data_IF_618720520239
#
_entry.id   IF_618720520239
#
_cell.length_a   1.000
_cell.length_b   1.000
_cell.length_c   1.000
_cell.angle_alpha   90.00
_cell.angle_beta   90.00
_cell.angle_gamma   90.00
#
_symmetry.space_group_name_H-M   'P 1'
#
loop_
_entity.id
_entity.type
_entity.pdbx_description
1 polymer ?
#
# COMPACT_ATOMS: atom_id res chain seq x y z
N UNK A 1 -2.79 -30.09 8.49
CA UNK A 1 -2.55 -29.45 9.76
C UNK A 1 -2.72 -27.92 10.09
N UNK A 2 -3.72 -27.00 10.22
CA UNK A 2 -4.19 -25.39 9.90
C UNK A 2 -3.73 -25.00 10.83
N UNK A 3 -2.95 -25.90 12.13
CA UNK A 3 -2.57 -25.00 13.58
C UNK A 3 -1.46 -24.31 13.20
N UNK A 4 -0.15 -24.46 12.36
CA UNK A 4 0.54 -23.60 12.07
C UNK A 4 -0.09 -22.52 11.41
N UNK A 5 -0.95 -22.53 10.43
CA UNK A 5 -0.78 -21.14 9.76
C UNK A 5 -1.27 -20.12 10.95
N UNK A 6 -2.20 -20.60 12.05
CA UNK A 6 -2.70 -19.75 12.82
C UNK A 6 -1.44 -19.38 13.98
N UNK A 7 -0.52 -19.56 14.25
CA UNK A 7 0.73 -19.71 14.94
C UNK A 7 1.76 -18.47 14.51
N UNK A 8 1.51 -17.72 13.17
CA UNK A 8 2.17 -16.72 12.28
C UNK A 8 1.36 -15.54 12.99
N UNK A 9 2.48 -15.00 13.77
CA UNK A 9 1.61 -13.49 14.20
C UNK A 9 2.05 -12.61 13.66
N UNK A 10 1.45 -11.64 14.00
CA UNK A 10 0.89 -10.32 12.75
C UNK A 10 2.36 -9.54 12.27
N UNK A 11 3.16 -9.68 13.54
CA UNK A 11 5.36 -9.41 13.27
C UNK A 11 5.69 -10.08 12.66
N UNK A 12 5.35 -11.51 12.19
CA UNK A 12 6.21 -12.27 11.09
C UNK A 12 5.11 -11.72 9.98
N UNK A 13 4.30 -11.75 9.57
CA UNK A 13 3.80 -11.77 8.69
C UNK A 13 4.27 -10.49 8.23
N UNK A 14 4.33 -9.06 9.28
CA UNK A 14 5.31 -7.57 8.54
C UNK A 14 6.39 -8.01 7.78
N UNK A 15 6.71 -8.73 8.88
CA UNK A 15 8.38 -9.24 7.60
C UNK A 15 8.71 -9.99 7.00
N UNK A 16 7.62 -11.02 6.46
CA UNK A 16 7.18 -12.03 5.21
C UNK A 16 6.85 -10.23 4.07
N UNK A 17 6.21 -9.93 4.43
CA UNK A 17 5.46 -9.02 3.41
C UNK A 17 6.49 -8.10 3.08
N UNK A 18 7.51 -7.42 3.99
CA UNK A 18 8.31 -6.35 3.71
C UNK A 18 9.66 -7.08 2.67
N UNK A 19 9.93 -8.39 2.89
CA UNK A 19 10.90 -9.12 2.70
C UNK A 19 10.03 -9.38 1.33
N UNK A 20 9.51 -9.85 0.67
CA UNK A 20 8.47 -10.61 -0.25
C UNK A 20 8.62 -9.11 -1.39
N UNK A 21 8.13 -7.93 -0.98
CA UNK A 21 8.15 -6.32 -1.76
C UNK A 21 9.64 -6.21 -2.08
N UNK A 22 10.67 -6.40 -0.95
CA UNK A 22 11.91 -6.12 -1.34
C UNK A 22 12.44 -7.13 -2.56
N UNK A 23 12.13 -7.80 -2.52
CA UNK A 23 12.63 -9.13 -3.55
C UNK A 23 12.07 -8.61 -4.66
N UNK A 24 10.79 -8.66 -4.86
CA UNK A 24 10.03 -8.48 -5.83
C UNK A 24 10.35 -7.12 -7.15
N UNK A 25 10.50 -5.84 -5.82
CA UNK A 25 11.16 -4.62 -6.65
C UNK A 25 12.43 -4.60 -6.94
N UNK A 26 13.34 -5.48 -6.23
CA UNK A 26 14.70 -5.57 -6.31
C UNK A 26 14.98 -4.67 -5.40
N UNK A 27 15.18 -3.59 -4.89
CA UNK A 27 15.39 -2.25 -3.60
C UNK A 27 16.32 -3.35 -2.48
N UNK A 28 17.42 -2.69 -2.75
CA UNK A 28 18.52 -3.96 -1.51
C UNK A 28 18.39 -2.94 -0.33
N UNK A 29 17.92 -1.34 -0.47
CA UNK A 29 17.53 -1.05 1.01
C UNK A 29 16.11 -1.07 1.73
N UNK A 30 16.48 -1.52 3.09
CA UNK A 30 15.25 -1.46 3.31
C UNK A 30 14.77 -0.71 4.20
N UNK A 31 15.38 0.36 4.18
CA UNK A 31 14.79 1.41 4.55
C UNK A 31 14.33 2.38 3.27
N UNK A 32 14.49 2.20 2.20
CA UNK A 32 13.88 3.03 1.04
C UNK A 32 12.12 1.79 1.14
N UNK A 33 12.41 0.29 1.29
CA UNK A 33 11.21 -0.16 1.07
C UNK A 33 10.00 0.24 1.95
N UNK A 34 10.28 0.20 3.35
CA UNK A 34 9.17 1.13 4.16
C UNK A 34 9.15 2.52 3.81
N UNK A 35 10.13 3.29 3.05
CA UNK A 35 9.53 4.88 2.71
C UNK A 35 8.44 4.33 1.51
N UNK A 36 8.45 3.64 0.36
CA UNK A 36 7.92 3.58 -0.16
C UNK A 36 6.13 3.08 0.07
N UNK A 37 6.36 2.09 1.30
CA UNK A 37 5.38 1.28 1.42
C UNK A 37 4.72 2.46 2.55
N UNK A 38 4.97 3.29 2.88
CA UNK A 38 4.96 3.83 4.02
C UNK A 38 3.90 5.66 2.91
N UNK A 39 4.27 5.76 1.94
CA UNK A 39 3.74 6.64 0.73
C UNK A 39 2.31 6.12 0.05
N UNK A 40 2.34 4.75 0.30
CA UNK A 40 1.52 4.19 -0.45
C UNK A 40 0.35 4.03 0.58
N UNK A 41 0.74 3.29 1.58
CA UNK A 41 -0.72 3.68 2.63
C UNK A 41 -0.75 5.28 3.16
N UNK A 42 -0.08 6.36 3.24
CA UNK A 42 -0.56 7.49 3.39
C UNK A 42 -1.07 7.93 2.35
N UNK A 43 -0.98 7.40 0.88
CA UNK A 43 -1.86 8.06 -0.02
C UNK A 43 -3.37 7.38 0.22
N UNK A 44 -3.47 6.04 0.11
CA UNK A 44 -4.61 5.18 0.53
C UNK A 44 -5.35 5.56 1.70
N UNK A 45 -4.65 6.16 2.39
CA UNK A 45 -5.42 6.83 3.47
C UNK A 45 -6.18 8.10 3.29
N UNK A 46 -5.74 9.05 2.78
CA UNK A 46 -6.02 10.24 2.17
C UNK A 46 -7.05 10.26 1.50
N UNK A 47 -7.25 8.83 0.14
CA UNK A 47 -8.54 8.84 -0.98
C UNK A 47 -9.64 8.16 0.37
N UNK A 48 -9.36 8.25 1.93
CA UNK A 48 -10.45 7.79 2.26
C UNK A 48 -11.35 8.49 3.36
N UNK A 49 -12.39 8.39 3.76
CA UNK A 49 -13.25 8.96 4.70
C UNK A 49 -12.45 8.71 5.85
N UNK A 50 -12.44 9.54 6.95
CA UNK A 50 -11.81 8.75 8.39
C UNK A 50 -12.32 7.94 8.91
N UNK A 51 -14.18 7.31 8.61
CA UNK A 51 -14.17 5.82 8.94
C UNK A 51 -13.90 4.55 8.55
N UNK A 52 -13.46 5.28 7.16
CA UNK A 52 -12.97 4.15 6.31
C UNK A 52 -11.41 3.82 6.62
N UNK A 53 -10.64 4.98 6.79
CA UNK A 53 -9.21 5.22 7.22
C UNK A 53 -9.56 4.14 8.93
N UNK A 54 -10.17 4.67 9.82
CA UNK A 54 -9.64 3.66 10.98
C UNK A 54 -10.14 2.10 10.89
N UNK A 55 -10.81 2.07 10.03
CA UNK A 55 -11.56 0.91 9.78
C UNK A 55 -10.11 -0.06 9.03
N UNK A 56 -9.68 0.56 8.14
CA UNK A 56 -8.37 -0.21 7.74
C UNK A 56 -7.14 -0.40 8.93
N UNK A 57 -6.97 0.74 9.67
CA UNK A 57 -6.20 0.93 10.87
C UNK A 57 -6.35 -0.37 11.62
N UNK A 58 -7.59 -0.74 11.94
CA UNK A 58 -7.88 -1.92 12.57
C UNK A 58 -7.43 -3.30 12.59
N UNK A 59 -7.39 -3.13 10.77
CA UNK A 59 -7.56 -4.25 10.38
C UNK A 59 -5.90 -5.05 10.23
N UNK A 60 -4.67 -3.84 10.18
CA UNK A 60 -3.78 -4.13 9.76
C UNK A 60 -2.85 -4.77 11.54
N UNK A 61 -2.04 -5.03 11.12
CA UNK A 61 -0.81 -5.58 12.00
C UNK A 61 0.17 -3.50 12.59
N UNK A 62 0.40 -3.69 14.15
CA UNK A 62 0.52 -2.70 14.61
C UNK A 62 1.91 -1.63 13.42
N UNK A 63 3.11 -2.45 12.93
CA UNK A 63 4.10 -2.22 11.92
C UNK A 63 3.04 -1.09 10.89
N UNK A 64 2.44 -1.67 10.54
CA UNK A 64 1.45 -0.97 9.18
C UNK A 64 0.70 0.08 9.94
N UNK A 65 -0.23 -0.15 11.36
CA UNK A 65 -0.74 1.21 11.63
C UNK A 65 -0.08 2.11 11.68
N UNK A 66 1.15 2.22 12.42
CA UNK A 66 2.18 3.16 13.03
C UNK A 66 2.51 3.54 11.09
N UNK A 67 2.92 3.12 10.55
CA UNK A 67 3.10 3.91 8.86
C UNK A 67 1.90 4.46 7.99
N UNK A 68 0.40 3.97 8.90
CA UNK A 68 -0.75 4.35 8.17
C UNK A 68 -1.09 5.38 8.73
N UNK A 69 -0.55 6.16 10.04
CA UNK A 69 -1.16 6.94 10.66
C UNK A 69 0.35 8.21 10.82
N UNK A 70 0.98 7.80 10.33
CA UNK A 70 2.25 8.87 10.14
C UNK A 70 2.01 10.00 9.42
N UNK A 71 1.94 11.19 9.93
CA UNK A 71 1.45 12.46 9.22
C UNK A 71 0.34 12.75 9.38
N UNK A 72 -0.46 11.83 9.79
CA UNK A 72 -2.21 11.48 9.77
C UNK A 72 -2.62 12.89 10.86
N UNK A 73 -3.27 14.25 10.23
CA UNK A 73 -4.17 15.03 10.68
C UNK A 73 -5.40 15.10 10.58
N UNK A 74 -6.04 15.29 12.27
CA UNK A 74 -7.57 14.69 12.61
C UNK A 74 -8.27 15.85 11.62
N UNK A 75 -7.88 16.85 10.89
CA UNK A 75 -8.36 17.94 10.12
C UNK A 75 -8.09 17.73 8.79
N UNK A 76 -7.31 16.97 8.38
CA UNK A 76 -6.90 16.07 6.99
C UNK A 76 -8.58 15.85 5.87
N UNK A 77 -8.49 16.55 5.09
CA UNK A 77 -9.66 16.08 4.34
C UNK A 77 -9.37 15.10 3.37
N UNK A 78 -10.46 14.25 3.24
CA UNK A 78 -10.34 13.50 2.15
C UNK A 78 -9.88 14.20 0.53
N UNK A 79 -8.72 13.55 -0.28
CA UNK A 79 -8.03 13.84 -1.56
C UNK A 79 -9.03 13.23 -2.18
N UNK A 80 -9.31 14.07 -3.53
CA UNK A 80 -10.10 13.63 -4.18
C UNK A 80 -9.52 12.61 -5.24
N UNK A 81 -8.61 11.20 -4.99
CA UNK A 81 -8.38 10.27 -5.12
C UNK A 81 -8.86 9.04 -5.72
N UNK A 82 -9.75 8.53 -6.68
CA UNK A 82 -10.70 8.07 -7.90
C UNK A 82 -10.11 7.02 -8.16
N UNK A 83 -8.58 7.07 -9.30
CA UNK A 83 -8.70 6.00 -10.05
C UNK A 83 -7.22 5.61 -9.30
N UNK A 84 -6.60 4.02 -9.69
CA UNK A 84 -5.16 4.03 -9.62
C UNK A 84 -4.14 4.77 -10.02
N UNK A 85 -4.21 5.33 -11.18
CA UNK A 85 -2.99 6.18 -11.46
C UNK A 85 -2.87 7.15 -10.86
N UNK A 86 -3.80 7.96 -10.44
CA UNK A 86 -4.31 8.84 -9.66
C UNK A 86 -3.24 8.46 -8.46
N UNK A 87 -3.75 7.85 -7.44
CA UNK A 87 -2.86 7.30 -6.32
C UNK A 87 -1.44 7.03 -6.71
N UNK A 88 -0.58 6.71 -7.78
CA UNK A 88 0.45 6.67 -7.76
C UNK A 88 0.92 7.70 -8.39
N UNK A 89 0.38 8.98 -8.75
CA UNK A 89 0.85 10.06 -9.26
C UNK A 89 1.36 10.91 -7.77
N UNK A 90 0.60 10.74 -6.63
CA UNK A 90 0.24 11.42 -5.53
C UNK A 90 1.45 10.84 -4.56
N UNK A 91 1.87 9.61 -4.72
CA UNK A 91 3.01 8.85 -4.05
C UNK A 91 4.29 9.12 -4.86
N UNK A 92 4.14 9.22 -6.34
CA UNK A 92 5.39 10.06 -6.87
C UNK A 92 5.86 11.58 -6.16
N UNK A 93 4.58 12.09 -5.91
CA UNK A 93 4.54 13.57 -5.77
C UNK A 93 4.96 13.53 -4.27
N UNK A 94 4.61 12.84 -3.35
CA UNK A 94 5.23 12.90 -2.64
C UNK A 94 7.02 12.63 -1.88
N UNK A 95 7.31 11.59 -2.73
CA UNK A 95 8.34 11.21 -2.98
C UNK A 95 9.43 12.36 -3.25
N UNK A 96 8.73 13.08 -4.12
CA UNK A 96 9.64 14.22 -4.73
C UNK A 96 9.85 15.06 -4.30
N UNK A 97 8.75 15.52 -3.45
CA UNK A 97 8.74 16.82 -2.62
C UNK A 97 9.68 16.31 -1.12
N UNK A 98 9.80 15.02 -0.56
CA UNK A 98 10.76 14.68 0.40
C UNK A 98 11.88 14.22 -0.26
N UNK A 99 12.62 15.09 -1.20
CA UNK A 99 14.18 15.15 -1.91
C UNK A 99 13.95 13.39 -2.23
N UNK A 100 13.55 12.76 -2.64
CA UNK A 100 13.69 10.80 -2.43
C UNK A 100 13.25 10.67 -4.08
N UNK A 101 14.41 10.39 -4.63
CA UNK A 101 14.31 9.68 -5.88
C UNK A 101 14.20 8.17 -5.79
N UNK A 102 12.73 7.71 -5.29
CA UNK A 102 12.91 6.44 -5.28
C UNK A 102 11.99 5.89 -6.55
N UNK A 103 11.37 6.67 -7.38
CA UNK A 103 11.15 6.38 -8.67
C UNK A 103 11.80 6.62 -9.95
N UNK A 104 12.00 5.90 -10.99
CA UNK A 104 12.79 6.40 -12.25
C UNK A 104 12.14 7.15 -13.03
N UNK A 105 10.47 7.07 -12.90
CA UNK A 105 9.50 7.56 -13.75
C UNK A 105 8.09 7.63 -13.20
N UNK A 106 7.33 8.22 -13.66
CA UNK A 106 5.74 7.76 -13.02
C UNK A 106 5.04 6.81 -13.40
N UNK A 107 5.61 5.71 -14.53
CA UNK A 107 5.59 4.42 -14.65
C UNK A 107 6.03 3.86 -13.67
N UNK A 108 7.28 3.57 -13.68
CA UNK A 108 7.61 2.97 -12.41
C UNK A 108 7.20 2.89 -10.68
N UNK A 109 6.57 3.97 -10.70
CA UNK A 109 5.81 4.40 -9.62
C UNK A 109 4.43 3.65 -9.32
N UNK A 110 4.05 3.66 -10.69
CA UNK A 110 2.49 3.13 -10.94
C UNK A 110 2.54 1.82 -10.80
N UNK A 111 3.84 0.87 -11.38
CA UNK A 111 4.12 -0.50 -11.26
C UNK A 111 4.40 -0.89 -9.69
N UNK A 112 5.09 0.35 -9.23
CA UNK A 112 6.11 -0.16 -7.76
C UNK A 112 4.38 -0.14 -6.84
N UNK A 113 3.78 1.08 -6.79
CA UNK A 113 2.06 0.86 -6.65
C UNK A 113 1.75 0.07 -6.47
N UNK A 114 1.01 -0.36 -7.64
CA UNK A 114 0.30 -1.68 -8.10
C UNK A 114 0.73 -3.14 -7.35
N UNK A 115 2.34 -3.19 -7.32
CA UNK A 115 2.66 -4.49 -6.89
C UNK A 115 2.72 -4.28 -5.08
N UNK A 116 3.29 -3.21 -4.47
CA UNK A 116 2.92 -2.90 -2.94
C UNK A 116 1.47 -2.92 -2.42
N UNK A 117 0.35 -2.68 -3.28
CA UNK A 117 -1.21 -3.31 -3.09
C UNK A 117 -1.24 -4.49 -3.30
N UNK A 118 -1.00 -4.98 -4.13
CA UNK A 118 -1.28 -6.64 -4.75
C UNK A 118 -0.70 -7.25 -3.24
N UNK A 119 0.03 -6.97 -2.86
CA UNK A 119 0.97 -7.52 -1.58
C UNK A 119 0.20 -7.70 -0.01
N UNK A 120 -0.17 -6.06 -0.45
CA UNK A 120 -1.38 -5.72 0.70
C UNK A 120 -2.97 -6.55 0.84
N UNK A 121 -3.05 -6.88 -0.37
CA UNK A 121 -4.10 -7.61 -0.86
C UNK A 121 -4.00 -9.58 -0.02
N UNK A 122 -2.44 -9.72 -0.37
CA UNK A 122 -2.04 -11.26 -0.45
C UNK A 122 -2.21 -11.18 0.81
N UNK A 123 -1.76 -10.31 1.80
CA UNK A 123 -0.90 -11.05 3.11
C UNK A 123 -2.29 -10.40 4.00
N UNK A 124 -3.15 -9.22 3.60
CA UNK A 124 -4.16 -8.34 4.59
C UNK A 124 -5.26 -8.68 4.18
N UNK A 125 -5.60 -8.97 2.80
CA UNK A 125 -6.69 -9.00 2.29
C UNK A 125 -7.66 -7.54 2.19
N UNK A 126 -6.68 -6.55 1.63
CA UNK A 126 -7.09 -5.32 1.11
C UNK A 126 -8.24 -5.01 0.87
N UNK A 127 -8.67 -5.48 -0.07
CA UNK A 127 -9.68 -5.63 -1.32
C UNK A 127 -10.68 -5.94 -1.01
N UNK A 128 -10.79 -6.90 -0.09
CA UNK A 128 -11.89 -7.59 0.60
C UNK A 128 -12.75 -6.77 1.58
N UNK A 129 -11.84 -5.86 2.23
CA UNK A 129 -12.28 -5.30 3.43
C UNK A 129 -13.47 -4.33 2.58
N UNK A 130 -13.51 -4.02 1.42
CA UNK A 130 -14.70 -2.87 0.24
C UNK A 130 -14.48 -1.80 0.43
N UNK A 131 -13.35 -1.42 1.67
CA UNK A 131 -13.00 -0.16 1.74
C UNK A 131 -12.50 1.22 0.45
N UNK A 132 -12.12 0.58 -0.51
CA UNK A 132 -11.39 1.34 -1.39
C UNK A 132 -12.33 2.10 -2.40
N UNK A 133 -12.71 3.00 -2.95
CA UNK A 133 -13.59 3.10 -4.07
C UNK A 133 -13.52 1.93 -4.90
N UNK A 134 -15.16 1.58 -5.65
CA UNK A 134 -15.35 0.58 -6.73
C UNK A 134 -14.54 0.27 -8.23
N UNK A 135 -14.18 1.94 -8.48
CA UNK A 135 -13.22 2.15 -9.56
C UNK A 135 -12.34 1.56 -9.53
N UNK A 136 -11.41 2.32 -8.73
CA UNK A 136 -10.02 1.87 -8.08
C UNK A 136 -9.79 0.23 -7.80
N UNK A 137 -10.47 -0.18 -7.08
CA UNK A 137 -10.93 -1.97 -6.86
C UNK A 137 -10.43 -2.31 -8.59
N UNK A 138 -11.31 -2.27 -9.16
CA UNK A 138 -11.43 -2.98 -10.33
C UNK A 138 -10.25 -2.79 -10.95
N UNK A 139 -9.85 -1.05 -11.42
CA UNK A 139 -8.69 -1.05 -11.92
C UNK A 139 -7.57 -1.97 -11.75
N UNK A 140 -7.07 -2.29 -9.91
CA UNK A 140 -6.10 -2.89 -9.45
C UNK A 140 -6.44 -4.71 -10.09
N UNK A 141 -7.16 -4.75 -9.99
CA UNK A 141 -7.92 -6.25 -10.19
C UNK A 141 -7.20 -6.39 -11.64
N UNK A 142 -8.14 -5.46 -12.68
CA UNK A 142 -7.84 -5.68 -14.05
C UNK A 142 -5.99 -5.14 -14.44
N UNK A 143 -5.14 -4.60 -13.57
CA UNK A 143 -4.29 -4.68 -14.04
C UNK A 143 -3.21 -6.30 -13.32
N UNK A 144 -3.35 -6.14 -12.06
CA UNK A 144 -3.34 -7.38 -11.74
C UNK A 144 -3.18 -8.77 -12.50
N UNK A 145 -4.77 -9.12 -13.20
CA UNK A 145 -4.93 -10.20 -13.80
C UNK A 145 -3.90 -9.97 -15.31
N UNK A 146 -3.66 -8.71 -16.11
CA UNK A 146 -2.95 -8.31 -16.96
C UNK A 146 -1.59 -8.64 -16.52
N UNK A 147 -1.04 -8.62 -15.42
CA UNK A 147 0.42 -8.54 -14.96
C UNK A 147 0.61 -10.24 -14.96
N UNK A 148 -0.50 -10.98 -14.44
CA UNK A 148 -0.30 -12.32 -14.22
C UNK A 148 -0.22 -12.90 -15.34
N UNK A 149 -0.98 -12.42 -16.62
CA UNK A 149 -0.84 -13.61 -17.67
C UNK A 149 -0.20 -13.06 -19.20
N UNK A 150 0.61 -12.03 -18.72
CA UNK A 150 2.09 -11.96 -18.65
C UNK A 150 2.95 -12.82 -18.57
#
# INVERSE_FOLDING_TARGET
MTTFAKLVTPEEQAVRFFKEVKNELGIDSTQKIVTVVRCVLSQLRKSLTHDQASQLIRKLPDTFQLLLISGWRYDEKEAAIKHLDELADQVYKETLAREKRLFSSEIDALNTVLRVIKKLDKFFGLLGLNLLRYTMTEEIKQAAAMEDAA
#
